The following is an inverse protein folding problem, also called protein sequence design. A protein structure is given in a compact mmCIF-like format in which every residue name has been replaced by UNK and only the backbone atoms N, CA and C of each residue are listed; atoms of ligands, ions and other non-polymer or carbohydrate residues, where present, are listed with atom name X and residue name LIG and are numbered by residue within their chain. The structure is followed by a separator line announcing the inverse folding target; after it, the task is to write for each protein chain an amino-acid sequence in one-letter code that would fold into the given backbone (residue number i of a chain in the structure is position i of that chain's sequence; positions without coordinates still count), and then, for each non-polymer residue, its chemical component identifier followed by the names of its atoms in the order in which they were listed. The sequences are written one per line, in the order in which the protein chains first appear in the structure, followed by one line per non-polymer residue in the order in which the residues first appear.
data_IF_394320435333
#
_entry.id   IF_394320435333
#
_cell.length_a   1.000
_cell.length_b   1.000
_cell.length_c   1.000
_cell.angle_alpha   90.00
_cell.angle_beta   90.00
_cell.angle_gamma   90.00
#
_symmetry.space_group_name_H-M   'P 1'
#
loop_
_entity.id
_entity.type
_entity.pdbx_description
1 polymer ?
#
# COMPACT_ATOMS: atom_id res chain seq x y z
N UNK A 1 -13.48 5.22 -3.84
CA UNK A 1 -12.03 4.99 -3.12
C UNK A 1 -11.27 4.02 -3.15
N UNK A 2 -10.25 3.99 -3.55
CA UNK A 2 -9.35 3.18 -3.31
C UNK A 2 -8.27 3.05 -2.02
N UNK A 3 -8.35 2.41 -1.05
CA UNK A 3 -7.73 2.30 -0.11
C UNK A 3 -6.68 1.37 -0.41
N UNK A 4 -5.37 2.13 0.40
CA UNK A 4 -4.01 1.68 0.15
C UNK A 4 -3.57 0.60 1.55
N UNK A 5 -2.93 -0.08 1.89
CA UNK A 5 -2.53 -0.85 2.68
C UNK A 5 -2.05 0.02 3.98
N UNK A 6 -1.83 -0.61 5.52
CA UNK A 6 -1.60 -0.13 6.27
C UNK A 6 -0.11 -1.18 7.08
N UNK A 7 0.79 -1.00 7.08
CA UNK A 7 1.85 -1.59 7.97
C UNK A 7 0.96 -2.65 8.55
N UNK A 8 1.33 -4.11 8.78
CA UNK A 8 0.47 -5.14 10.10
C UNK A 8 -1.09 -5.03 9.54
N UNK A 9 -1.63 -4.64 9.26
CA UNK A 9 -2.86 -4.59 8.40
C UNK A 9 -3.48 -5.70 7.65
N UNK A 10 -2.96 -6.49 7.32
CA UNK A 10 -3.44 -7.95 6.33
C UNK A 10 -4.88 -8.03 6.49
N UNK A 11 -5.45 -8.03 7.50
CA UNK A 11 -6.82 -8.11 7.24
C UNK A 11 -7.65 -6.93 7.20
N UNK A 12 -6.93 -5.71 6.96
CA UNK A 12 -7.60 -4.59 6.59
C UNK A 12 -8.37 -3.52 7.68
N UNK A 13 -8.13 -4.36 8.74
CA UNK A 13 -8.79 -3.07 9.67
C UNK A 13 -8.68 -1.53 9.77
N UNK A 14 -7.37 -1.67 10.15
CA UNK A 14 -7.17 0.12 9.94
C UNK A 14 -7.30 1.24 8.84
N UNK A 15 -7.16 0.46 7.60
CA UNK A 15 -7.43 0.37 6.04
C UNK A 15 -9.05 1.03 6.27
N UNK A 16 -9.95 0.07 6.72
CA UNK A 16 -10.89 0.71 6.32
C UNK A 16 -11.68 1.65 7.24
N UNK A 17 -10.83 1.48 8.70
CA UNK A 17 -11.29 2.93 9.56
C UNK A 17 -11.11 4.00 8.80
N UNK A 18 -9.97 3.92 8.45
CA UNK A 18 -9.37 5.32 7.64
C UNK A 18 -10.83 5.62 6.60
N UNK A 19 -11.15 4.36 5.65
CA UNK A 19 -11.56 4.87 4.40
C UNK A 19 -12.93 5.72 5.47
N UNK A 20 -13.77 4.62 6.03
CA UNK A 20 -14.90 5.20 7.14
C UNK A 20 -14.67 6.81 7.44
N UNK A 21 -13.87 6.81 8.08
CA UNK A 21 -13.28 8.35 8.26
C UNK A 21 -13.48 9.62 7.28
N UNK A 22 -12.47 8.90 6.18
CA UNK A 22 -12.67 9.92 4.83
C UNK A 22 -13.88 9.93 4.65
N UNK A 23 -15.07 9.26 4.18
CA UNK A 23 -16.21 9.41 3.40
C UNK A 23 -17.10 10.29 4.42
N UNK A 24 -16.98 10.00 6.14
CA UNK A 24 -17.57 10.62 6.82
C UNK A 24 -17.71 11.72 6.95
N UNK A 25 -15.80 12.46 6.92
CA UNK A 25 -15.80 13.95 6.64
C UNK A 25 -16.12 14.64 5.64
N UNK A 26 -16.20 13.67 4.69
CA UNK A 26 -16.48 14.41 3.38
C UNK A 26 -17.97 14.42 3.48
N UNK A 27 -18.47 13.61 3.57
CA UNK A 27 -20.45 13.95 3.83
C UNK A 27 -20.38 15.08 4.63
N UNK A 28 -19.85 15.17 5.84
CA UNK A 28 -19.94 16.35 6.95
C UNK A 28 -19.46 17.37 6.20
N UNK A 29 -18.31 17.21 5.61
CA UNK A 29 -17.91 18.87 4.71
C UNK A 29 -18.82 19.33 3.62
N UNK A 30 -19.33 18.40 2.97
CA UNK A 30 -20.69 18.81 1.99
C UNK A 30 -21.89 19.06 2.77
N UNK A 31 -22.39 18.29 4.22
CA UNK A 31 -23.54 18.79 4.44
C UNK A 31 -22.84 20.56 5.33
N UNK A 32 -21.77 20.78 5.78
CA UNK A 32 -21.89 22.22 6.26
C UNK A 32 -21.18 23.16 5.55
N UNK A 33 -20.87 23.33 4.50
CA UNK A 33 -20.27 23.96 3.97
C UNK A 33 -21.01 24.44 2.41
N UNK A 34 -20.93 25.85 1.84
CA UNK A 34 -21.63 26.46 0.79
C UNK A 34 -20.58 26.72 0.02
N UNK A 35 -19.57 26.98 0.24
CA UNK A 35 -18.16 27.01 -0.48
C UNK A 35 -17.03 25.91 -0.42
N UNK A 36 -16.86 25.66 -1.73
CA UNK A 36 -16.03 24.17 -1.78
C UNK A 36 -14.50 25.07 -2.70
N UNK A 37 -13.74 25.97 -2.25
CA UNK A 37 -13.05 26.41 -2.81
C UNK A 37 -11.44 25.83 -2.26
N UNK A 38 -11.54 25.14 -0.77
CA UNK A 38 -10.26 24.15 -0.02
C UNK A 38 -10.24 23.45 -1.48
N UNK A 39 -10.18 23.13 -2.68
CA UNK A 39 -9.89 21.95 -3.53
C UNK A 39 -8.42 21.76 -4.00
N UNK A 40 -7.95 22.99 -3.78
CA UNK A 40 -6.36 23.46 -3.83
C UNK A 40 -5.76 22.67 -3.17
N UNK A 41 -6.27 22.20 -1.84
CA UNK A 41 -5.17 21.89 -1.03
C UNK A 41 -5.34 20.22 -1.88
N UNK A 42 -6.02 19.09 -1.89
CA UNK A 42 -5.88 18.16 -3.14
C UNK A 42 -4.63 18.02 -3.96
N UNK A 43 -4.19 19.30 -4.95
CA UNK A 43 -3.15 19.18 -5.33
C UNK A 43 -1.77 18.98 -4.33
N UNK A 44 -1.77 18.95 -3.17
CA UNK A 44 -0.25 19.05 -2.52
C UNK A 44 -0.39 17.53 -1.87
N UNK A 45 -1.49 16.69 -2.04
CA UNK A 45 -0.87 14.94 -1.91
C UNK A 45 -0.18 14.63 -2.75
N UNK A 46 1.08 14.13 -2.29
CA UNK A 46 2.09 13.14 -3.25
C UNK A 46 1.10 12.28 -3.95
N UNK A 47 2.03 11.62 -5.15
CA UNK A 47 1.83 11.05 -6.02
C UNK A 47 1.63 9.48 -5.35
N UNK A 48 0.88 8.56 -5.83
CA UNK A 48 0.59 7.42 -5.37
C UNK A 48 1.96 6.87 -5.45
N UNK A 49 2.93 6.02 -4.57
CA UNK A 49 4.15 5.50 -5.11
C UNK A 49 3.91 3.66 -4.24
N UNK A 50 4.40 2.87 -4.88
CA UNK A 50 4.75 1.31 -4.45
C UNK A 50 5.28 1.74 -3.08
N UNK A 51 4.54 1.34 -1.85
CA UNK A 51 5.27 1.42 -0.58
C UNK A 51 4.82 0.09 0.05
N UNK A 52 4.32 -0.46 -0.17
CA UNK A 52 3.78 -1.95 0.29
C UNK A 52 3.79 -3.09 -0.66
N UNK A 53 5.13 -4.07 -0.24
CA UNK A 53 4.57 -5.58 -0.85
C UNK A 53 4.03 -6.39 -0.21
N UNK A 54 4.32 -7.56 -0.38
CA UNK A 54 3.21 -8.68 0.11
C UNK A 54 4.64 -9.52 0.76
N UNK A 55 6.03 -9.34 0.25
CA UNK A 55 6.66 -10.00 1.24
C UNK A 55 8.34 -9.17 0.52
N UNK A 56 9.22 -8.21 1.28
CA UNK A 56 10.44 -7.60 1.35
C UNK A 56 11.27 -8.82 1.93
N UNK A 57 12.76 -9.13 1.11
CA UNK A 57 14.07 -9.66 1.64
C UNK A 57 15.01 -8.77 1.78
N UNK A 58 15.30 -8.23 2.94
CA UNK A 58 15.80 -7.34 3.64
C UNK A 58 17.47 -8.05 3.98
N UNK A 59 18.50 -7.33 3.03
CA UNK A 59 19.78 -7.68 2.83
C UNK A 59 20.74 -7.01 3.96
N UNK A 60 20.95 -7.53 5.32
CA UNK A 60 22.11 -6.54 6.21
C UNK A 60 23.58 -5.73 5.05
N UNK A 61 24.10 -6.53 4.43
CA UNK A 61 25.09 -6.02 3.82
C UNK A 61 25.01 -5.36 2.44
N UNK A 62 23.72 -5.72 1.75
CA UNK A 62 23.71 -5.57 0.23
C UNK A 62 22.75 -3.82 0.27
N UNK A 63 23.27 -3.24 -0.74
CA UNK A 63 22.42 -2.37 -1.19
C UNK A 63 20.95 -2.27 -1.39
N UNK A 64 20.68 -3.20 -2.37
CA UNK A 64 19.49 -4.09 -2.76
C UNK A 64 18.99 -4.85 -2.10
N UNK A 65 17.43 -4.51 -1.43
CA UNK A 65 16.40 -5.39 -0.99
C UNK A 65 15.86 -6.31 -2.05
N UNK A 66 14.86 -6.91 -1.93
CA UNK A 66 13.96 -7.32 -2.93
C UNK A 66 12.40 -7.54 -2.59
N UNK A 67 11.63 -6.70 -3.47
CA UNK A 67 10.74 -6.35 -3.36
C UNK A 67 9.52 -7.13 -4.21
N UNK A 68 8.24 -8.07 -3.34
CA UNK A 68 7.25 -9.08 -4.18
C UNK A 68 6.29 -8.75 -3.80
N UNK A 69 5.51 -9.11 -4.88
CA UNK A 69 3.91 -9.26 -4.71
C UNK A 69 3.30 -10.23 -5.41
N UNK A 70 2.42 -10.77 -4.65
CA UNK A 70 1.27 -12.05 -5.28
C UNK A 70 0.86 -11.77 -6.66
N UNK A 71 0.77 -12.32 -7.49
CA UNK A 71 -0.05 -12.04 -8.46
C UNK A 71 -1.25 -13.39 -8.90
N UNK A 72 -2.14 -13.09 -8.84
CA UNK A 72 -3.53 -14.24 -9.57
C UNK A 72 -3.44 -14.25 -10.88
N UNK A 73 -3.26 -15.44 -11.49
CA UNK A 73 -3.14 -15.84 -12.57
C UNK A 73 -3.92 -17.60 -12.95
N UNK A 74 -4.99 -17.14 -14.24
CA UNK A 74 -5.85 -18.62 -13.86
C UNK A 74 -4.85 -19.64 -15.27
N UNK A 75 -4.26 -20.56 -14.45
CA UNK A 75 -3.51 -21.26 -15.59
C UNK A 75 -4.39 -22.72 -15.59
N UNK A 76 -4.90 -22.85 -16.52
CA UNK A 76 -5.50 -24.63 -17.14
C UNK A 76 -7.50 -24.10 -15.55
N UNK A 77 -8.03 -23.31 -15.93
CA UNK A 77 -8.90 -22.80 -15.33
C UNK A 77 -8.94 -22.81 -13.74
N UNK A 78 -7.51 -22.53 -13.26
CA UNK A 78 -7.22 -22.78 -11.96
C UNK A 78 -6.81 -21.50 -12.00
N UNK A 79 -7.29 -20.74 -10.40
CA UNK A 79 -6.48 -19.83 -9.77
C UNK A 79 -5.56 -20.03 -9.67
N UNK A 80 -4.24 -19.61 -9.83
CA UNK A 80 -3.15 -19.75 -9.28
C UNK A 80 -2.22 -18.27 -9.17
N UNK A 81 -1.89 -18.40 -7.23
CA UNK A 81 -1.17 -17.17 -7.18
C UNK A 81 0.39 -17.42 -6.90
N UNK A 82 0.88 -16.40 -7.83
CA UNK A 82 2.69 -16.79 -7.99
C UNK A 82 3.10 -15.08 -6.84
N UNK A 83 4.48 -15.36 -5.87
CA UNK A 83 5.27 -14.92 -5.88
C UNK A 83 5.81 -14.18 -7.11
N UNK A 84 5.82 -12.82 -7.69
CA UNK A 84 6.36 -12.10 -8.18
C UNK A 84 7.45 -11.21 -8.08
N UNK A 85 8.84 -11.27 -8.17
CA UNK A 85 9.59 -9.94 -7.93
C UNK A 85 9.51 -8.65 -8.71
N UNK A 86 8.95 -7.72 -8.33
CA UNK A 86 8.30 -6.59 -8.59
C UNK A 86 9.85 -5.13 -8.36
N UNK A 87 10.84 -5.02 -7.58
CA UNK A 87 11.25 -4.42 -7.66
C UNK A 87 12.94 -4.82 -6.65
N UNK A 88 14.26 -4.24 -7.10
CA UNK A 88 15.04 -4.70 -6.86
C UNK A 88 15.88 -3.47 -6.32
N UNK A 89 15.99 -2.81 -5.13
CA UNK A 89 16.77 -1.45 -5.06
C UNK A 89 16.85 -1.25 -3.35
N UNK A 90 17.34 -0.42 -3.35
CA UNK A 90 16.94 0.04 -1.46
C UNK A 90 15.46 0.24 -0.67
N UNK A 91 14.67 -0.57 -0.54
CA UNK A 91 13.66 -0.68 -0.01
C UNK A 91 13.27 0.02 1.64
N UNK A 92 14.50 1.22 1.82
CA UNK A 92 14.18 1.33 3.03
C UNK A 92 12.83 2.57 3.29
N UNK A 93 12.28 2.62 4.29
CA UNK A 93 10.63 3.50 4.37
C UNK A 93 9.77 2.77 4.07
N UNK A 94 9.90 1.40 2.49
CA UNK A 94 8.53 1.03 2.17
C UNK A 94 8.47 -1.10 2.76
N UNK A 95 7.56 -0.59 3.07
CA UNK A 95 6.67 -2.48 3.96
C UNK A 95 6.74 -2.98 3.45
N UNK A 96 6.63 -4.80 4.20
CA UNK A 96 6.18 -5.65 3.43
C UNK A 96 5.02 -6.49 4.60
N UNK A 97 4.15 -6.90 4.26
CA UNK A 97 3.69 -8.20 5.06
C UNK A 97 3.93 -9.05 5.55
N UNK A 98 5.64 -9.66 5.01
CA UNK A 98 6.41 -10.53 5.44
C UNK A 98 7.85 -9.70 5.04
N UNK A 99 8.55 -9.42 6.29
CA UNK A 99 10.20 -9.32 6.29
C UNK A 99 10.83 -10.07 6.64
N UNK A 100 11.68 -10.69 5.37
CA UNK A 100 12.55 -11.93 5.57
C UNK A 100 14.11 -11.43 5.63
N UNK A 101 14.93 -10.97 6.93
CA UNK A 101 16.09 -10.66 6.83
C UNK A 101 17.21 -11.83 6.80
N UNK A 102 18.31 -11.44 5.62
CA UNK A 102 18.76 -12.41 5.60
C UNK A 102 20.75 -11.73 6.23
N UNK A 103 20.64 -12.39 6.88
CA UNK A 103 21.90 -11.89 7.50
C UNK A 103 23.58 -12.97 6.46
N UNK A 104 24.31 -12.05 6.40
CA UNK A 104 25.75 -12.95 5.88
C UNK A 104 26.38 -13.00 6.63
#
# INVERSE_FOLDING_TARGET
IESGHYPDDYIREVSRKFTFYAIFQGLYYIAKTDNFTSYKEYFKIPNNDTVFYDVIHRYSDSKNDLGYQFRDEIIENKLVSKLVKIEETSLKGKFGHCEIVFER
#
